data_IF_925145364566
#
_entry.id   IF_925145364566
#
_cell.length_a   1.000
_cell.length_b   1.000
_cell.length_c   1.000
_cell.angle_alpha   90.00
_cell.angle_beta   90.00
_cell.angle_gamma   90.00
#
_symmetry.space_group_name_H-M   'P 1'
#
loop_
_entity.id
_entity.type
_entity.pdbx_description
1 polymer ?
#
# COMPACT_ATOMS: atom_id res chain seq x y z
N UNK A 1 -37.69 34.77 23.87
CA UNK A 1 -36.49 33.12 23.81
C UNK A 1 -36.09 33.46 25.60
N UNK A 2 -35.73 32.22 26.31
CA UNK A 2 -34.95 32.18 27.74
C UNK A 2 -33.69 32.13 27.31
N UNK A 3 -32.74 32.36 27.37
CA UNK A 3 -31.36 32.16 27.22
C UNK A 3 -30.62 31.01 28.19
N UNK A 4 -30.40 30.16 27.78
CA UNK A 4 -30.36 29.06 28.58
C UNK A 4 -28.47 28.91 28.95
N UNK A 5 -27.83 28.49 30.24
CA UNK A 5 -26.74 28.66 30.82
C UNK A 5 -25.89 28.24 29.83
N UNK A 6 -26.54 27.27 29.43
CA UNK A 6 -25.24 26.12 28.23
C UNK A 6 -24.69 26.86 27.28
N UNK A 7 -25.99 27.99 26.30
CA UNK A 7 -25.83 28.56 25.26
C UNK A 7 -25.39 29.92 25.41
N UNK A 8 -25.39 30.69 27.07
CA UNK A 8 -23.92 31.51 27.35
C UNK A 8 -22.92 31.07 27.69
N UNK A 9 -22.48 29.97 28.01
CA UNK A 9 -21.04 29.42 28.32
C UNK A 9 -20.45 29.26 26.90
N UNK A 10 -21.22 28.69 25.63
CA UNK A 10 -21.14 28.72 24.00
C UNK A 10 -20.56 29.81 23.46
N UNK A 11 -21.40 30.25 24.07
CA UNK A 11 -21.07 31.94 23.28
C UNK A 11 -19.75 32.19 23.93
N UNK A 12 -20.12 32.96 24.66
CA UNK A 12 -18.32 33.03 25.30
C UNK A 12 -17.52 32.14 25.32
N UNK A 13 -17.49 30.65 25.04
CA UNK A 13 -16.04 29.97 24.65
C UNK A 13 -15.89 30.45 23.16
N UNK A 14 -16.83 30.52 22.23
CA UNK A 14 -16.28 31.27 20.81
C UNK A 14 -15.66 31.96 20.61
N UNK A 15 -16.00 33.17 21.69
CA UNK A 15 -15.57 34.17 21.89
C UNK A 15 -14.25 34.62 22.41
N UNK A 16 -13.61 33.84 23.06
CA UNK A 16 -11.81 33.20 23.65
C UNK A 16 -11.39 32.75 22.90
N UNK A 17 -11.72 31.86 21.82
CA UNK A 17 -11.82 31.00 20.60
C UNK A 17 -11.07 31.82 19.59
N UNK A 18 -11.92 33.85 19.39
CA UNK A 18 -11.64 34.54 18.51
C UNK A 18 -13.22 34.33 17.37
N UNK A 19 -13.68 33.44 17.59
CA UNK A 19 -14.82 32.77 17.10
C UNK A 19 -15.67 34.04 17.02
N UNK A 20 -16.82 33.97 15.79
CA UNK A 20 -17.78 34.54 15.61
C UNK A 20 -19.14 34.27 16.74
N UNK A 21 -19.75 35.05 17.90
CA UNK A 21 -20.29 34.16 19.04
C UNK A 21 -22.06 34.28 18.16
N UNK A 22 -22.50 33.42 18.73
CA UNK A 22 -24.17 33.31 18.26
C UNK A 22 -25.29 33.98 18.84
N UNK A 23 -24.91 34.29 20.17
CA UNK A 23 -25.26 35.51 21.13
C UNK A 23 -25.08 37.05 21.78
N UNK A 24 -26.09 38.02 21.31
CA UNK A 24 -25.80 38.90 21.35
C UNK A 24 -24.84 39.65 22.73
N UNK A 25 -23.93 40.52 22.63
CA UNK A 25 -23.41 40.85 23.78
C UNK A 25 -24.04 41.12 24.81
N UNK A 26 -25.35 42.17 24.76
CA UNK A 26 -26.37 42.58 25.58
C UNK A 26 -27.26 41.42 26.47
N UNK A 27 -27.23 40.41 25.63
CA UNK A 27 -27.84 38.99 26.22
C UNK A 27 -26.87 38.26 27.22
N UNK A 28 -25.51 38.10 26.65
CA UNK A 28 -24.48 37.72 27.57
C UNK A 28 -24.29 38.58 28.32
N UNK A 29 -24.09 39.75 29.05
CA UNK A 29 -24.41 40.56 29.55
C UNK A 29 -24.85 40.95 30.72
N UNK A 30 -26.00 40.71 30.26
CA UNK A 30 -27.58 40.90 31.13
C UNK A 30 -27.59 39.23 32.21
N UNK A 31 -27.48 38.31 31.09
CA UNK A 31 -26.93 37.18 32.05
C UNK A 31 -25.93 36.80 33.23
N UNK A 32 -25.06 37.21 32.55
CA UNK A 32 -23.98 37.43 33.42
C UNK A 32 -23.91 38.07 34.29
N UNK A 33 -24.78 38.97 34.91
CA UNK A 33 -25.13 39.87 35.82
C UNK A 33 -26.49 39.35 37.02
N UNK A 34 -26.73 38.35 36.55
CA UNK A 34 -28.44 37.35 36.97
C UNK A 34 -28.02 35.93 37.34
N UNK A 35 -26.55 35.62 36.87
CA UNK A 35 -26.45 34.52 37.53
C UNK A 35 -25.05 33.95 37.86
N UNK A 36 -25.01 33.84 39.16
CA UNK A 36 -23.86 33.64 39.51
C UNK A 36 -22.62 32.48 39.09
N UNK A 37 -23.49 31.82 38.95
CA UNK A 37 -23.02 30.27 38.06
C UNK A 37 -22.24 30.54 36.72
N UNK A 38 -22.78 31.15 36.16
CA UNK A 38 -22.08 31.48 34.51
C UNK A 38 -20.78 32.54 34.87
N UNK A 39 -21.09 33.59 35.69
CA UNK A 39 -20.20 34.94 35.94
C UNK A 39 -18.96 34.15 36.86
N UNK A 40 -19.41 33.18 37.77
CA UNK A 40 -17.96 32.63 38.33
C UNK A 40 -17.46 32.00 37.58
N UNK A 41 -18.29 30.81 36.53
CA UNK A 41 -17.62 29.92 35.25
C UNK A 41 -16.17 31.12 34.68
N UNK A 42 -17.19 32.39 33.91
CA UNK A 42 -16.37 33.17 32.91
C UNK A 42 -15.04 33.51 33.65
N UNK A 43 -15.14 34.21 34.63
CA UNK A 43 -13.79 34.22 35.92
C UNK A 43 -13.34 33.61 35.44
N UNK A 44 -13.09 32.00 36.07
CA UNK A 44 -11.85 31.00 36.00
C UNK A 44 -11.91 30.99 34.47
N UNK A 45 -12.58 30.93 33.83
CA UNK A 45 -12.20 30.36 32.34
C UNK A 45 -11.27 31.73 31.79
N UNK A 46 -11.10 32.89 32.43
CA UNK A 46 -10.79 34.36 32.03
C UNK A 46 -9.23 34.58 32.53
N UNK A 47 -9.44 34.08 33.91
CA UNK A 47 -8.20 33.91 34.59
C UNK A 47 -7.14 32.54 34.13
N UNK A 48 -7.53 31.66 33.56
CA UNK A 48 -7.08 30.81 33.19
C UNK A 48 -6.17 31.08 31.48
N UNK A 49 -7.10 31.59 30.80
CA UNK A 49 -6.60 31.65 29.15
C UNK A 49 -4.77 32.16 28.99
N UNK A 50 -4.52 33.40 29.70
CA UNK A 50 -3.06 33.47 29.81
C UNK A 50 -2.13 32.21 29.97
N UNK A 51 -2.41 31.10 30.83
CA UNK A 51 -1.52 30.03 30.78
C UNK A 51 -1.90 29.27 30.15
N UNK A 52 -2.88 29.22 29.00
CA UNK A 52 -3.38 28.38 27.85
C UNK A 52 -2.82 29.08 26.72
N UNK A 53 -2.36 30.51 26.21
CA UNK A 53 -1.92 30.73 24.96
C UNK A 53 -0.26 30.35 24.88
N UNK A 54 -0.86 29.42 23.80
CA UNK A 54 0.32 28.53 23.51
C UNK A 54 1.30 29.82 22.37
N UNK A 55 2.25 29.48 22.55
CA UNK A 55 3.31 30.45 21.86
C UNK A 55 3.05 30.25 19.95
N UNK A 56 3.07 31.04 18.74
CA UNK A 56 2.55 30.75 17.57
C UNK A 56 3.28 29.58 17.57
N UNK A 57 2.77 28.68 16.62
CA UNK A 57 2.87 27.50 16.05
C UNK A 57 4.11 28.34 15.10
N UNK A 58 5.27 27.09 14.31
CA UNK A 58 5.85 27.57 13.50
C UNK A 58 5.28 27.59 12.00
N UNK A 59 5.26 28.15 11.59
CA UNK A 59 5.09 28.05 9.92
C UNK A 59 5.63 27.11 9.15
N UNK A 60 4.68 25.69 9.12
CA UNK A 60 4.92 24.61 8.71
C UNK A 60 4.35 24.29 7.37
N UNK A 61 3.81 25.45 6.52
CA UNK A 61 2.59 25.36 5.22
C UNK A 61 4.12 25.25 3.88
N UNK A 62 5.16 25.22 4.00
CA UNK A 62 6.49 25.38 2.91
C UNK A 62 7.01 23.51 3.23
N UNK A 63 6.93 23.46 4.49
CA UNK A 63 7.17 21.87 4.80
C UNK A 63 6.33 20.73 4.30
N UNK A 64 5.08 20.93 4.95
CA UNK A 64 4.33 20.25 4.26
C UNK A 64 3.83 20.04 2.92
N UNK A 65 3.81 21.30 2.20
CA UNK A 65 3.86 21.04 0.97
C UNK A 65 5.34 20.70 -0.05
N UNK A 66 5.94 20.72 0.61
CA UNK A 66 7.56 19.79 -0.13
C UNK A 66 7.23 18.18 0.05
N UNK A 67 6.64 18.10 1.30
CA UNK A 67 6.45 16.59 1.87
C UNK A 67 5.09 15.79 0.89
N UNK A 68 4.41 16.57 0.81
CA UNK A 68 2.85 16.39 -0.16
C UNK A 68 3.54 15.96 -1.70
N UNK A 69 4.07 16.78 -2.07
CA UNK A 69 4.86 16.84 -3.41
C UNK A 69 5.88 15.96 -3.95
N UNK A 70 6.39 15.93 -2.75
CA UNK A 70 7.46 14.47 -2.90
C UNK A 70 6.92 13.08 -2.94
N UNK A 71 5.69 13.08 -2.06
CA UNK A 71 4.81 11.66 -1.86
C UNK A 71 3.87 11.45 -2.59
N UNK A 72 3.84 12.64 -3.62
CA UNK A 72 2.90 12.16 -4.93
C UNK A 72 3.73 12.13 -6.22
N UNK A 73 4.43 12.37 -6.32
CA UNK A 73 5.87 12.13 -7.30
C UNK A 73 6.66 10.59 -7.07
N UNK A 74 6.89 10.57 -5.57
CA UNK A 74 6.54 8.91 -5.33
C UNK A 74 5.50 7.56 -5.89
N UNK A 75 4.71 8.04 -5.35
CA UNK A 75 3.33 7.77 -5.14
C UNK A 75 3.10 7.36 -7.27
N UNK A 76 3.13 8.48 -7.93
CA UNK A 76 3.37 8.89 -9.60
C UNK A 76 4.63 7.70 -9.81
N UNK A 77 5.79 7.48 -9.37
CA UNK A 77 6.56 6.39 -10.01
C UNK A 77 6.14 4.81 -9.64
N UNK A 78 5.93 4.52 -8.57
CA UNK A 78 5.35 3.49 -7.88
C UNK A 78 4.47 2.93 -8.84
N UNK A 79 3.12 3.94 -9.13
CA UNK A 79 2.21 3.36 -9.87
C UNK A 79 2.82 3.11 -11.24
N UNK A 80 3.47 3.98 -12.42
CA UNK A 80 4.44 3.50 -13.15
C UNK A 80 4.98 2.30 -13.07
N UNK A 81 5.71 2.22 -12.35
CA UNK A 81 6.68 0.78 -12.26
C UNK A 81 6.08 -0.31 -11.76
N UNK A 82 4.64 -0.37 -11.14
CA UNK A 82 3.66 -1.20 -10.85
C UNK A 82 3.29 -1.48 -12.16
N UNK A 83 2.47 -0.99 -13.23
CA UNK A 83 1.88 -1.01 -14.23
C UNK A 83 2.66 -1.82 -15.25
N UNK A 84 3.92 -1.07 -15.67
CA UNK A 84 5.08 -2.16 -16.73
C UNK A 84 5.46 -3.28 -15.75
N UNK A 85 5.68 -3.26 -14.84
CA UNK A 85 5.57 -4.95 -14.14
C UNK A 85 4.45 -5.82 -14.41
N UNK A 86 3.05 -5.27 -14.08
CA UNK A 86 2.19 -5.64 -14.76
C UNK A 86 1.59 -6.22 -16.18
N UNK A 87 2.24 -5.42 -16.81
CA UNK A 87 1.99 -5.23 -18.25
C UNK A 87 3.04 -6.41 -18.48
N UNK A 88 4.53 -6.59 -18.18
CA UNK A 88 5.20 -7.63 -18.74
C UNK A 88 4.86 -8.65 -18.06
N UNK A 89 4.93 -9.02 -16.72
CA UNK A 89 4.30 -10.50 -16.50
C UNK A 89 2.76 -10.91 -17.34
N UNK A 90 2.12 -9.87 -17.81
CA UNK A 90 0.61 -10.47 -18.78
C UNK A 90 1.00 -11.12 -20.01
N UNK A 91 2.10 -10.25 -20.57
CA UNK A 91 2.77 -10.50 -22.07
C UNK A 91 3.21 -11.52 -21.80
N UNK A 92 4.59 -11.97 -20.90
CA UNK A 92 5.02 -13.03 -20.39
C UNK A 92 4.20 -14.41 -20.07
N UNK A 93 3.02 -14.26 -19.52
CA UNK A 93 2.18 -15.33 -18.90
C UNK A 93 1.29 -15.88 -20.32
N UNK A 94 1.17 -14.70 -20.93
CA UNK A 94 0.15 -15.15 -22.52
C UNK A 94 1.44 -15.53 -23.23
N UNK A 95 2.36 -15.22 -23.65
CA UNK A 95 3.38 -16.06 -24.64
C UNK A 95 3.37 -17.40 -23.65
N UNK A 96 3.63 -17.54 -22.91
CA UNK A 96 4.11 -18.78 -22.24
C UNK A 96 2.67 -19.69 -22.33
N UNK A 97 1.34 -18.99 -22.40
CA UNK A 97 0.14 -19.73 -22.45
C UNK A 97 0.29 -20.64 -24.38
N UNK A 98 0.22 -19.28 -25.15
CA UNK A 98 0.66 -19.65 -26.38
C UNK A 98 1.47 -20.72 -26.67
N UNK A 99 3.06 -20.66 -26.26
CA UNK A 99 3.04 -21.90 -26.29
C UNK A 99 3.15 -23.19 -25.61
N UNK A 100 2.35 -23.38 -24.63
CA UNK A 100 2.12 -24.49 -24.02
C UNK A 100 0.55 -25.07 -24.30
N UNK A 101 -0.19 -24.48 -25.21
CA UNK A 101 -1.63 -24.95 -25.60
C UNK A 101 -1.55 -25.51 -26.51
N UNK A 102 -0.92 -25.51 -28.05
CA UNK A 102 -0.38 -26.85 -28.62
C UNK A 102 0.00 -27.96 -27.76
N UNK A 103 0.93 -28.34 -27.11
CA UNK A 103 1.41 -29.70 -26.09
C UNK A 103 0.11 -30.05 -25.36
N UNK A 104 -0.76 -29.08 -25.11
CA UNK A 104 -2.18 -29.33 -24.13
C UNK A 104 -3.00 -30.17 -24.72
N UNK A 105 -3.33 -29.27 -26.43
CA UNK A 105 -4.19 -29.22 -27.15
C UNK A 105 -4.22 -30.89 -27.88
N UNK A 106 -2.97 -31.17 -28.62
CA UNK A 106 -2.69 -31.79 -29.56
C UNK A 106 -1.77 -33.02 -29.03
N UNK A 107 -1.22 -33.16 -27.75
CA UNK A 107 -0.06 -33.76 -27.24
C UNK A 107 1.62 -33.65 -28.20
N UNK A 108 1.61 -32.97 -28.96
CA UNK A 108 3.10 -32.69 -30.04
C UNK A 108 4.01 -32.74 -28.87
N UNK A 109 4.87 -33.37 -28.53
CA UNK A 109 6.57 -33.36 -27.90
C UNK A 109 7.06 -34.65 -29.23
N UNK A 110 7.44 -33.77 -29.99
CA UNK A 110 8.39 -35.23 -30.45
C UNK A 110 9.33 -36.40 -29.78
N UNK A 111 9.55 -36.15 -28.39
CA UNK A 111 10.35 -36.64 -27.68
C UNK A 111 9.88 -37.62 -26.45
N UNK A 112 8.28 -36.94 -26.29
CA UNK A 112 7.99 -37.98 -25.02
C UNK A 112 6.30 -38.48 -25.32
N UNK A 113 6.21 -39.50 -24.70
CA UNK A 113 4.55 -39.79 -24.86
C UNK A 113 3.48 -38.72 -25.06
N UNK A 114 2.61 -38.90 -25.11
CA UNK A 114 1.38 -38.21 -25.50
C UNK A 114 0.68 -37.27 -24.03
N UNK A 115 1.27 -38.78 -23.07
CA UNK A 115 0.19 -38.55 -21.75
C UNK A 115 1.29 -37.78 -21.47
N UNK A 116 2.34 -37.78 -21.22
CA UNK A 116 3.37 -36.98 -20.55
C UNK A 116 3.63 -35.51 -20.76
N UNK A 117 3.56 -35.13 -22.39
CA UNK A 117 3.14 -34.00 -22.98
C UNK A 117 1.83 -33.07 -22.64
N UNK A 118 0.80 -33.98 -22.33
CA UNK A 118 0.07 -33.57 -21.87
C UNK A 118 0.09 -32.92 -20.56
N UNK A 119 0.32 -33.40 -19.48
CA UNK A 119 0.96 -33.52 -18.12
C UNK A 119 1.40 -32.35 -17.94
N UNK A 120 2.96 -32.15 -18.85
CA UNK A 120 3.67 -31.20 -18.98
C UNK A 120 2.93 -30.01 -19.06
N UNK A 121 2.29 -30.29 -20.32
CA UNK A 121 1.79 -28.82 -21.12
C UNK A 121 0.63 -28.09 -19.79
N UNK A 122 -0.61 -28.88 -19.44
CA UNK A 122 -1.43 -28.58 -18.24
C UNK A 122 -0.44 -27.90 -17.14
N UNK A 123 0.33 -28.63 -16.72
CA UNK A 123 0.98 -27.72 -16.06
C UNK A 123 1.71 -26.53 -15.94
N UNK A 124 2.61 -26.48 -17.12
CA UNK A 124 2.68 -24.93 -17.42
C UNK A 124 1.62 -23.67 -18.02
N UNK A 125 0.47 -24.46 -18.97
CA UNK A 125 -0.38 -23.55 -17.90
C UNK A 125 -0.88 -23.23 -17.46
N UNK A 126 -1.30 -24.38 -16.42
CA UNK A 126 -1.71 -23.35 -15.14
C UNK A 126 -1.12 -22.35 -14.68
N UNK A 127 0.56 -22.57 -14.38
CA UNK A 127 1.48 -21.75 -13.92
C UNK A 127 1.31 -20.54 -14.90
N UNK A 128 1.29 -20.58 -15.93
CA UNK A 128 0.82 -18.80 -16.75
C UNK A 128 -0.33 -18.62 -16.37
N UNK A 129 -1.47 -19.10 -16.43
CA UNK A 129 -2.72 -18.82 -15.85
C UNK A 129 -2.75 -18.13 -14.28
N UNK A 130 -1.91 -18.44 -13.59
CA UNK A 130 -1.61 -18.23 -12.40
C UNK A 130 -0.70 -16.75 -12.46
N UNK A 131 0.10 -16.56 -13.21
CA UNK A 131 1.30 -15.50 -13.60
C UNK A 131 0.23 -14.29 -13.90
N UNK A 132 -0.76 -14.83 -14.88
CA UNK A 132 -1.69 -13.87 -15.84
C UNK A 132 -2.82 -13.28 -14.55
N UNK A 133 -3.47 -14.11 -13.64
CA UNK A 133 -4.23 -13.85 -12.59
C UNK A 133 -3.32 -13.03 -11.25
N UNK A 134 -2.06 -13.21 -11.17
CA UNK A 134 -1.29 -11.81 -10.41
C UNK A 134 -0.85 -10.53 -11.29
N UNK A 135 -0.93 -10.82 -12.33
CA UNK A 135 -0.76 -9.27 -12.97
C UNK A 135 -2.43 -8.70 -13.10
N UNK A 136 -3.22 -9.40 -13.24
CA UNK A 136 -4.38 -8.58 -12.90
C UNK A 136 -5.04 -8.28 -11.27
N UNK A 137 -4.68 -9.17 -11.01
CA UNK A 137 -4.76 -8.97 -9.36
C UNK A 137 -3.34 -8.51 -7.95
N UNK A 138 -2.75 -7.97 -8.18
CA UNK A 138 -1.23 -7.97 -7.43
C UNK A 138 -1.24 -8.09 -6.02
N UNK A 139 -2.26 -8.42 -5.46
CA UNK A 139 -2.34 -8.80 -4.25
C UNK A 139 -2.57 -10.74 -4.41
N UNK A 140 -2.35 -10.99 -5.16
CA UNK A 140 -2.48 -12.09 -5.12
C UNK A 140 -0.70 -13.35 -4.89
N UNK A 141 -0.16 -12.52 -5.92
CA UNK A 141 1.45 -12.18 -6.12
C UNK A 141 1.99 -12.55 -4.97
N UNK A 142 1.93 -12.11 -4.02
CA UNK A 142 2.43 -12.78 -2.74
C UNK A 142 2.22 -13.68 -2.26
N UNK A 143 1.25 -14.33 -2.12
CA UNK A 143 0.92 -15.66 -1.69
C UNK A 143 1.11 -16.77 -2.73
N UNK A 144 1.53 -16.38 -4.13
CA UNK A 144 1.61 -17.22 -5.25
C UNK A 144 3.76 -17.27 -5.14
N UNK A 145 4.16 -16.81 -4.55
CA UNK A 145 5.89 -16.09 -4.16
C UNK A 145 6.46 -17.55 -3.94
N UNK A 146 6.01 -18.18 -2.70
CA UNK A 146 6.53 -19.94 -2.45
C UNK A 146 6.65 -20.87 -3.34
N UNK A 147 5.19 -20.97 -3.96
CA UNK A 147 5.12 -22.03 -4.66
C UNK A 147 5.76 -21.63 -6.13
N UNK A 148 6.01 -20.47 -6.64
CA UNK A 148 6.18 -20.36 -8.19
C UNK A 148 7.77 -20.46 -7.55
N UNK A 149 8.10 -19.96 -6.55
CA UNK A 149 9.93 -19.96 -6.17
C UNK A 149 10.36 -21.44 -6.74
N UNK A 150 9.72 -22.05 -5.04
CA UNK A 150 9.56 -23.49 -5.57
C UNK A 150 9.83 -24.34 -6.95
N UNK A 151 8.76 -24.45 -7.60
CA UNK A 151 8.92 -24.19 -8.74
C UNK A 151 10.03 -24.12 -10.13
N UNK A 152 10.06 -23.01 -9.91
CA UNK A 152 11.28 -22.62 -10.62
C UNK A 152 12.57 -23.07 -9.89
N UNK A 153 13.06 -22.93 -8.49
CA UNK A 153 14.25 -23.46 -7.86
C UNK A 153 14.89 -24.82 -8.57
N UNK A 154 13.38 -25.84 -8.71
CA UNK A 154 13.42 -27.72 -9.04
C UNK A 154 13.69 -27.21 -10.30
N UNK A 155 12.74 -26.45 -11.50
CA UNK A 155 12.90 -26.82 -12.71
C UNK A 155 14.97 -26.31 -13.15
N UNK A 156 15.18 -25.14 -12.42
CA UNK A 156 16.81 -25.19 -13.20
C UNK A 156 17.80 -25.84 -12.05
N UNK A 157 16.78 -26.02 -10.93
CA UNK A 157 18.19 -27.54 -10.52
C UNK A 157 18.23 -28.60 -11.00
N UNK A 158 17.17 -29.07 -11.70
CA UNK A 158 16.77 -30.49 -12.66
C UNK A 158 17.64 -29.71 -14.31
N UNK A 159 17.40 -28.95 -14.86
CA UNK A 159 18.12 -28.46 -15.69
C UNK A 159 19.91 -28.02 -15.85
N UNK A 160 20.43 -27.64 -14.58
CA UNK A 160 21.76 -27.39 -14.30
C UNK A 160 22.35 -28.85 -14.48
N UNK A 161 21.75 -30.15 -13.40
CA UNK A 161 21.85 -31.13 -13.54
C UNK A 161 22.18 -31.88 -14.60
N UNK A 162 21.23 -31.87 -15.43
CA UNK A 162 21.22 -32.44 -17.18
C UNK A 162 22.19 -31.47 -17.80
N UNK A 163 22.43 -30.80 -17.82
CA UNK A 163 23.87 -29.53 -18.65
C UNK A 163 25.15 -30.31 -18.50
N UNK A 164 25.60 -30.20 -17.17
CA UNK A 164 26.65 -30.43 -16.35
C UNK A 164 26.82 -32.57 -16.69
N UNK A 165 26.11 -33.15 -16.32
CA UNK A 165 25.76 -34.49 -16.78
C UNK A 165 26.04 -35.01 -17.98
N UNK A 166 25.97 -33.70 -19.28
CA UNK A 166 25.82 -34.14 -20.33
C UNK A 166 24.69 -34.80 -21.42
N UNK A 167 23.72 -34.29 -20.51
CA UNK A 167 22.19 -35.37 -20.76
C UNK A 167 21.60 -34.24 -21.91
N UNK A 168 21.58 -33.38 -22.13
CA UNK A 168 21.00 -32.01 -22.62
C UNK A 168 22.00 -30.71 -23.13
N UNK A 169 21.67 -30.21 -24.79
CA UNK A 169 22.15 -28.93 -24.36
C UNK A 169 21.89 -27.77 -23.93
N UNK A 170 22.50 -26.90 -23.46
CA UNK A 170 22.45 -25.65 -22.79
C UNK A 170 21.34 -24.70 -22.73
N UNK A 171 21.07 -24.89 -24.64
CA UNK A 171 20.11 -24.06 -25.69
C UNK A 171 18.31 -24.85 -25.44
N UNK A 172 18.87 -26.17 -25.26
CA UNK A 172 17.28 -26.54 -25.28
C UNK A 172 16.62 -26.11 -23.71
N UNK A 173 17.36 -25.82 -22.77
CA UNK A 173 17.20 -25.47 -21.38
C UNK A 173 16.43 -23.99 -21.57
N UNK A 174 16.24 -23.19 -22.61
CA UNK A 174 16.29 -22.04 -22.67
C UNK A 174 14.52 -21.93 -22.18
N UNK A 175 14.04 -22.68 -22.32
CA UNK A 175 12.18 -22.21 -21.99
C UNK A 175 12.63 -22.11 -20.14
N UNK A 176 13.25 -22.68 -19.66
CA UNK A 176 13.16 -22.19 -17.79
C UNK A 176 13.97 -20.92 -17.81
N UNK A 177 14.74 -20.04 -18.84
CA UNK A 177 14.61 -18.76 -18.48
C UNK A 177 13.44 -17.96 -18.36
N UNK A 178 12.33 -18.56 -19.47
CA UNK A 178 11.07 -17.70 -19.33
C UNK A 178 10.54 -17.78 -17.73
N UNK A 179 10.33 -19.03 -17.09
CA UNK A 179 10.17 -19.06 -15.65
C UNK A 179 10.70 -18.37 -14.49
N UNK A 180 12.14 -18.22 -14.71
CA UNK A 180 12.80 -17.11 -14.09
C UNK A 180 12.84 -15.97 -13.98
N UNK A 181 12.12 -15.55 -15.31
CA UNK A 181 11.66 -14.35 -15.35
C UNK A 181 10.02 -13.80 -15.01
N UNK A 182 9.52 -14.59 -15.00
CA UNK A 182 8.27 -15.06 -14.41
C UNK A 182 8.26 -14.65 -13.07
N UNK A 183 9.16 -15.67 -12.30
CA UNK A 183 9.62 -15.60 -10.74
C UNK A 183 10.03 -13.79 -10.33
N UNK A 184 10.91 -13.41 -11.23
CA UNK A 184 11.81 -12.59 -10.96
C UNK A 184 10.48 -11.12 -11.10
N UNK A 185 10.05 -10.93 -12.18
CA UNK A 185 8.75 -10.31 -12.57
C UNK A 185 7.58 -10.29 -11.21
N UNK A 186 7.27 -11.32 -10.81
CA UNK A 186 6.64 -11.79 -9.93
C UNK A 186 6.68 -11.60 -8.31
N UNK A 187 7.79 -11.66 -8.10
CA UNK A 187 9.11 -10.96 -6.87
C UNK A 187 9.06 -9.48 -6.86
N UNK A 188 9.06 -9.13 -8.10
CA UNK A 188 8.89 -7.20 -8.41
C UNK A 188 7.74 -6.74 -7.93
N UNK A 189 6.32 -7.78 -8.15
CA UNK A 189 5.24 -7.33 -8.34
C UNK A 189 4.47 -7.69 -6.72
N UNK A 190 4.97 -8.11 -6.05
CA UNK A 190 4.76 -8.86 -4.69
C UNK A 190 5.45 -7.63 -3.63
N UNK A 191 6.58 -6.88 -4.10
CA UNK A 191 7.40 -6.39 -3.46
C UNK A 191 6.77 -4.64 -3.84
N UNK A 192 6.00 -4.48 -4.97
CA UNK A 192 5.94 -3.09 -5.12
C UNK A 192 4.47 -3.00 -4.93
N UNK A 193 3.48 -4.25 -4.96
CA UNK A 193 2.24 -3.91 -4.04
C UNK A 193 2.05 -3.69 -2.46
N UNK A 194 3.37 -4.12 -1.83
CA UNK A 194 3.07 -3.24 -0.70
C UNK A 194 2.76 -4.10 0.61
N UNK A 195 2.92 -5.69 0.22
CA UNK A 195 1.43 -6.42 0.92
C UNK A 195 2.45 -7.11 1.96
N UNK A 196 3.94 -7.35 2.00
CA UNK A 196 4.34 -8.43 2.74
C UNK A 196 5.28 -8.76 4.40
N UNK A 197 5.49 -7.04 4.37
CA UNK A 197 5.92 -6.52 5.65
C UNK A 197 4.75 -5.52 6.73
N UNK A 198 4.18 -6.59 7.58
CA UNK A 198 3.54 -5.44 8.35
C UNK A 198 4.00 -4.32 8.71
N UNK A 199 3.43 -3.02 8.21
CA UNK A 199 3.89 -1.59 8.97
C UNK A 199 4.03 -1.57 10.14
N UNK A 200 5.61 -1.89 10.87
CA UNK A 200 5.19 -1.43 12.38
C UNK A 200 5.36 -0.21 12.89
N UNK A 201 4.46 0.22 13.43
CA UNK A 201 4.15 1.80 13.83
C UNK A 201 5.67 1.93 14.10
N UNK A 202 5.92 2.86 13.33
CA UNK A 202 7.43 4.09 14.22
C UNK A 202 6.90 4.46 15.48
N UNK A 203 7.40 3.75 16.45
CA UNK A 203 7.09 4.72 17.71
C UNK A 203 8.13 5.63 16.97
N UNK A 204 7.59 6.88 17.32
CA UNK A 204 7.89 8.14 17.58
C UNK A 204 8.57 8.29 18.81
N UNK A 205 10.04 8.12 19.31
CA UNK A 205 10.23 8.21 20.29
C UNK A 205 10.29 9.91 20.54
N UNK A 206 9.50 10.53 21.42
CA UNK A 206 9.65 11.96 21.97
C UNK A 206 10.79 12.32 23.01
N UNK A 207 11.35 12.35 21.98
CA UNK A 207 12.83 12.77 23.11
C UNK A 207 12.48 13.80 24.20
N UNK A 208 12.65 12.76 25.56
CA UNK A 208 12.41 14.02 26.37
C UNK A 208 13.18 15.43 26.35
N UNK A 209 12.55 16.49 26.21
CA UNK A 209 13.30 17.66 26.80
C UNK A 209 13.80 18.01 27.32
N UNK A 210 15.20 18.58 27.08
CA UNK A 210 16.12 19.11 27.99
C UNK A 210 15.31 19.96 28.54
N UNK A 211 15.10 20.51 30.15
CA UNK A 211 15.12 21.48 30.48
C UNK A 211 16.08 22.51 30.89
#
# INVERSE_FOLDING_TARGET
>A
MVVTCNEIREGLSARLDGEAATIDDERVSSHLAGCAACAGWWRTVHELQPAMTMPAAPDLTAAILTAVRQDEAQRGARRTRSLSTRLALAVLALIQLAISAPVLIFGHDHTAPVHVAHEVGSFDAALAIGLLLAAVRPRLAAGMLPLVAAITALLLMTAASDVVTGRTLATSEAPHLVDLIGFLLLTRLATTAGGWMPRMPRTRVIAPGRG
#
